data_IF_750606766855
#
_entry.id   IF_750606766855
#
_cell.length_a   1.000
_cell.length_b   1.000
_cell.length_c   1.000
_cell.angle_alpha   90.00
_cell.angle_beta   90.00
_cell.angle_gamma   90.00
#
_symmetry.space_group_name_H-M   'P 1'
#
loop_
_entity.id
_entity.type
_entity.pdbx_description
1 polymer ?
#
# COMPACT_ATOMS: atom_id res chain seq x y z
N UNK A 1 -20.21 -6.15 6.24
CA UNK A 1 -18.73 -5.78 5.20
C UNK A 1 -18.59 -4.59 7.00
N UNK A 2 -17.24 -4.39 6.71
CA UNK A 2 -16.44 -3.50 8.33
C UNK A 2 -16.64 -2.09 7.94
N UNK A 3 -17.03 -1.06 8.79
CA UNK A 3 -17.47 0.15 8.78
C UNK A 3 -15.86 0.84 7.73
N UNK A 4 -15.03 0.52 8.11
CA UNK A 4 -13.93 1.15 6.61
C UNK A 4 -14.11 0.67 5.60
N UNK A 5 -13.89 -0.30 5.30
CA UNK A 5 -14.79 -1.12 3.78
C UNK A 5 -15.86 -0.10 3.06
N UNK A 6 -16.84 0.27 4.05
CA UNK A 6 -18.16 1.00 3.41
C UNK A 6 -17.91 2.43 3.55
N UNK A 7 -16.56 3.07 4.15
CA UNK A 7 -16.26 4.65 3.57
C UNK A 7 -15.77 4.04 3.08
N UNK A 8 -14.87 3.36 2.39
CA UNK A 8 -14.33 3.62 1.32
C UNK A 8 -14.69 3.60 -0.02
N UNK A 9 -15.83 2.71 -0.03
CA UNK A 9 -17.13 2.84 -0.89
C UNK A 9 -18.05 4.16 -1.10
N UNK A 10 -17.94 4.89 -0.17
CA UNK A 10 -18.94 5.85 -0.32
C UNK A 10 -18.22 6.92 -0.68
N UNK A 11 -16.66 7.17 -0.34
CA UNK A 11 -15.84 8.03 -0.59
C UNK A 11 -16.09 7.38 -2.48
N UNK A 12 -15.63 6.62 -2.81
CA UNK A 12 -15.74 6.59 -4.57
C UNK A 12 -16.87 6.64 -5.25
N UNK A 13 -18.03 5.78 -4.69
CA UNK A 13 -19.56 5.76 -5.13
C UNK A 13 -19.28 7.94 -5.64
N UNK A 14 -19.99 8.40 -4.77
CA UNK A 14 -20.49 9.49 -3.98
C UNK A 14 -19.06 10.87 -5.52
N UNK A 15 -18.02 10.55 -5.32
CA UNK A 15 -17.66 11.16 -6.57
C UNK A 15 -18.10 11.33 -7.67
N UNK A 16 -18.14 12.11 -8.45
CA UNK A 16 -18.32 12.17 -9.80
C UNK A 16 -17.62 11.93 -10.99
N UNK A 17 -16.56 12.60 -10.58
CA UNK A 17 -15.19 12.77 -11.18
C UNK A 17 -13.63 12.20 -10.58
N UNK A 18 -12.85 11.38 -11.47
CA UNK A 18 -11.40 11.20 -10.45
C UNK A 18 -10.69 12.18 -10.08
N UNK A 19 -10.71 13.35 -10.70
CA UNK A 19 -10.28 14.53 -9.99
C UNK A 19 -10.49 14.94 -8.83
N UNK A 20 -12.39 14.72 -8.64
CA UNK A 20 -12.93 14.92 -7.39
C UNK A 20 -12.84 14.14 -6.32
N UNK A 21 -12.60 12.67 -6.82
CA UNK A 21 -11.95 11.67 -5.96
C UNK A 21 -10.57 11.67 -5.16
N UNK A 22 -9.58 12.06 -6.27
CA UNK A 22 -7.85 12.27 -5.37
C UNK A 22 -8.34 14.38 -5.06
N UNK A 23 -8.88 15.37 -5.01
CA UNK A 23 -9.36 16.03 -4.12
C UNK A 23 -9.82 15.65 -3.11
N UNK A 24 -11.06 14.66 -2.75
CA UNK A 24 -11.29 14.34 -1.14
C UNK A 24 -10.51 13.31 -0.62
N UNK A 25 -9.97 12.73 -1.60
CA UNK A 25 -8.79 11.72 -0.85
C UNK A 25 -7.66 12.81 0.01
N UNK A 26 -7.20 13.68 -0.78
CA UNK A 26 -6.36 14.63 -0.48
C UNK A 26 -6.58 15.14 1.46
N UNK A 27 -7.60 15.76 0.98
CA UNK A 27 -8.44 15.93 2.09
C UNK A 27 -9.24 15.69 3.34
N UNK A 28 -9.29 14.30 2.93
CA UNK A 28 -10.20 13.53 4.20
C UNK A 28 -9.56 12.21 4.75
N UNK A 29 -8.74 11.54 3.89
CA UNK A 29 -8.03 10.50 4.16
C UNK A 29 -6.59 10.41 4.41
N UNK A 30 -5.68 11.18 3.40
CA UNK A 30 -4.23 11.10 3.54
C UNK A 30 -3.60 9.67 3.09
N UNK A 31 -4.58 9.00 2.47
CA UNK A 31 -4.06 7.85 1.71
C UNK A 31 -4.46 7.86 0.07
N UNK A 32 -3.10 7.25 -0.27
CA UNK A 32 -2.79 7.24 -1.84
C UNK A 32 -3.96 6.40 -2.30
N UNK A 33 -4.55 6.82 -3.76
CA UNK A 33 -5.59 6.76 -4.20
C UNK A 33 -5.93 5.52 -5.14
N UNK A 34 -5.23 4.46 -5.62
CA UNK A 34 -5.32 3.63 -6.37
C UNK A 34 -6.57 2.60 -5.67
N UNK A 35 -6.50 2.13 -4.28
CA UNK A 35 -7.68 1.37 -4.09
C UNK A 35 -9.08 2.07 -4.47
N UNK A 36 -8.78 3.66 -3.77
CA UNK A 36 -10.24 4.27 -4.66
C UNK A 36 -10.58 4.04 -5.85
N UNK A 37 -9.70 4.19 -6.72
CA UNK A 37 -9.61 4.90 -8.21
C UNK A 37 -10.31 3.18 -8.63
N UNK A 38 -9.87 1.97 -7.66
CA UNK A 38 -10.75 1.14 -8.48
C UNK A 38 -12.16 0.62 -7.97
N UNK A 39 -12.14 1.15 -6.69
CA UNK A 39 -13.90 1.12 -6.08
C UNK A 39 -14.83 2.14 -7.31
N UNK A 40 -13.95 3.52 -7.53
CA UNK A 40 -14.68 4.29 -8.70
C UNK A 40 -15.15 3.81 -9.77
N UNK A 41 -14.14 2.56 -10.38
CA UNK A 41 -14.49 2.18 -11.64
C UNK A 41 -16.31 1.42 -11.35
N UNK A 42 -15.52 0.66 -9.65
CA UNK A 42 -16.61 -0.58 -9.82
C UNK A 42 -18.18 0.11 -9.94
N UNK A 43 -17.96 1.49 -9.13
CA UNK A 43 -19.86 2.17 -9.51
C UNK A 43 -20.69 1.84 -10.18
N UNK A 44 -19.84 2.28 -11.78
CA UNK A 44 -20.37 2.08 -13.33
C UNK A 44 -21.37 0.34 -13.34
N UNK A 45 -20.46 -0.54 -12.41
CA UNK A 45 -21.39 -1.60 -13.01
C UNK A 45 -22.75 -2.20 -11.58
N UNK A 46 -22.44 -1.93 -10.56
CA UNK A 46 -23.64 -1.67 -9.66
C UNK A 46 -23.12 -0.61 -8.35
N UNK A 47 -24.32 -0.20 -7.81
CA UNK A 47 -24.10 1.14 -6.06
C UNK A 47 -24.17 0.16 -4.98
N UNK A 48 -24.51 -1.16 -5.31
CA UNK A 48 -24.30 -2.15 -4.04
C UNK A 48 -22.88 -2.07 -3.64
N UNK A 49 -22.23 -1.99 -2.20
CA UNK A 49 -21.08 -2.23 -2.00
C UNK A 49 -20.33 -3.16 -2.04
N UNK A 50 -21.08 -4.39 -2.15
CA UNK A 50 -20.81 -5.93 -2.10
C UNK A 50 -19.79 -6.09 -3.30
N UNK A 51 -19.94 -5.82 -4.44
CA UNK A 51 -19.01 -5.49 -5.72
C UNK A 51 -17.39 -5.62 -4.82
N UNK A 52 -17.14 -5.24 -3.88
CA UNK A 52 -15.81 -4.95 -3.09
C UNK A 52 -15.26 -6.58 -2.93
N UNK A 53 -16.29 -7.43 -2.97
CA UNK A 53 -15.97 -8.75 -2.31
C UNK A 53 -15.29 -9.67 -3.51
N UNK A 54 -15.93 -9.82 -4.57
CA UNK A 54 -15.83 -10.68 -5.45
C UNK A 54 -14.29 -10.15 -6.30
N UNK A 55 -14.06 -8.81 -6.17
CA UNK A 55 -12.87 -7.31 -6.72
C UNK A 55 -11.76 -8.02 -5.95
N UNK A 56 -11.77 -7.82 -4.78
CA UNK A 56 -10.98 -8.16 -3.43
C UNK A 56 -10.70 -9.69 -3.68
N UNK A 57 -11.28 -10.52 -3.70
CA UNK A 57 -10.96 -11.84 -3.94
C UNK A 57 -10.46 -12.06 -5.22
N UNK A 58 -10.56 -11.71 -6.03
CA UNK A 58 -10.18 -11.99 -7.34
C UNK A 58 -8.61 -11.13 -7.27
N UNK A 59 -8.30 -10.23 -6.86
CA UNK A 59 -6.74 -9.88 -6.22
C UNK A 59 -6.10 -10.18 -6.14
N UNK A 60 -6.67 -11.27 -4.35
CA UNK A 60 -6.41 -11.82 -3.41
C UNK A 60 -6.09 -13.26 -4.58
N UNK A 61 -6.88 -14.09 -5.40
CA UNK A 61 -6.39 -14.69 -5.81
C UNK A 61 -5.21 -14.83 -6.66
N UNK A 62 -5.17 -13.90 -7.85
CA UNK A 62 -3.91 -13.76 -8.45
C UNK A 62 -2.98 -13.18 -7.63
N UNK A 63 -3.04 -12.91 -6.84
CA UNK A 63 -2.00 -12.48 -5.91
C UNK A 63 -1.10 -14.00 -5.29
N UNK A 64 -2.12 -15.29 -4.63
CA UNK A 64 -1.83 -16.23 -4.76
C UNK A 64 -1.22 -17.07 -5.62
N UNK A 65 -1.66 -16.55 -6.81
CA UNK A 65 -1.41 -18.01 -8.11
C UNK A 65 -0.21 -17.54 -8.65
N UNK A 66 0.34 -15.94 -8.28
CA UNK A 66 1.68 -15.34 -8.64
C UNK A 66 2.91 -15.84 -8.00
N UNK A 67 2.48 -15.75 -6.78
CA UNK A 67 3.11 -16.84 -5.44
C UNK A 67 3.67 -18.07 -5.71
N UNK A 68 2.69 -18.94 -5.65
CA UNK A 68 2.33 -19.94 -5.59
C UNK A 68 3.55 -20.94 -6.83
N UNK A 69 3.26 -19.83 -8.11
CA UNK A 69 3.32 -20.31 -10.02
C UNK A 69 5.27 -20.05 -9.50
N UNK A 70 5.38 -18.67 -9.20
CA UNK A 70 6.77 -17.83 -9.73
C UNK A 70 7.94 -17.82 -8.21
N UNK A 71 7.39 -17.88 -6.73
CA UNK A 71 8.39 -18.24 -5.69
C UNK A 71 8.72 -19.97 -6.05
N UNK A 72 9.96 -19.45 -5.58
CA UNK A 72 10.85 -20.60 -5.12
C UNK A 72 10.80 -21.59 -3.79
N UNK A 73 9.38 -21.32 -3.16
CA UNK A 73 9.56 -21.95 -2.25
C UNK A 73 8.70 -23.74 -2.25
N UNK A 74 8.90 -24.24 -1.26
CA UNK A 74 8.15 -25.76 -1.06
C UNK A 74 6.87 -25.79 -1.18
N UNK A 75 6.34 -26.85 -1.75
CA UNK A 75 4.39 -26.93 -1.59
C UNK A 75 3.80 -26.72 -0.31
N UNK A 76 4.70 -26.85 1.12
CA UNK A 76 4.28 -26.98 2.53
C UNK A 76 4.28 -25.25 2.85
N UNK A 77 5.34 -24.72 2.60
CA UNK A 77 5.40 -22.99 2.91
C UNK A 77 4.51 -22.31 1.88
N UNK A 78 4.50 -22.74 0.68
CA UNK A 78 2.86 -22.04 -0.16
C UNK A 78 1.89 -22.32 0.22
N UNK A 79 1.10 -23.56 0.76
CA UNK A 79 0.47 -23.54 1.37
C UNK A 79 0.26 -22.85 2.43
N UNK A 80 0.77 -23.38 3.57
CA UNK A 80 0.96 -21.87 5.12
C UNK A 80 1.01 -20.66 5.06
N UNK A 81 1.21 -20.38 3.45
CA UNK A 81 1.64 -18.55 3.03
C UNK A 81 0.35 -18.40 3.08
N UNK A 82 -0.76 -18.99 2.14
CA UNK A 82 -1.58 -18.68 1.78
C UNK A 82 -2.98 -19.03 1.95
N UNK A 83 -3.12 -19.70 3.35
CA UNK A 83 -3.96 -20.15 4.42
C UNK A 83 -3.56 -19.24 5.47
N UNK A 84 -2.25 -18.71 5.63
CA UNK A 84 -2.12 -18.29 6.67
C UNK A 84 -2.88 -16.77 7.40
N UNK A 85 -2.97 -16.13 8.32
CA UNK A 85 -3.78 -15.09 8.50
C UNK A 85 -3.72 -14.03 7.93
N UNK A 86 -2.68 -13.22 7.67
CA UNK A 86 -2.52 -11.96 6.58
C UNK A 86 -2.90 -12.15 5.29
N UNK A 87 -2.21 -13.40 4.43
CA UNK A 87 -2.70 -13.63 3.05
C UNK A 87 -4.46 -13.94 2.62
N UNK A 88 -4.78 -14.77 4.08
CA UNK A 88 -6.53 -15.28 3.86
C UNK A 88 -7.52 -14.41 4.21
N UNK A 89 -6.45 -14.16 5.54
CA UNK A 89 -8.02 -13.31 5.97
C UNK A 89 -7.77 -11.57 6.09
N UNK A 90 -6.71 -11.04 6.13
CA UNK A 90 -6.42 -9.76 6.04
C UNK A 90 -6.74 -9.25 4.27
N UNK A 91 -6.31 -9.84 3.64
CA UNK A 91 -5.84 -9.21 2.24
C UNK A 91 -6.83 -10.17 1.09
N UNK A 92 -7.76 -11.43 2.07
CA UNK A 92 -8.60 -11.38 1.11
C UNK A 92 -9.70 -12.01 1.61
N UNK A 93 -10.60 -11.23 2.73
CA UNK A 93 -12.02 -11.72 3.39
C UNK A 93 -11.59 -9.96 3.82
N UNK A 94 -11.20 -8.77 4.11
CA UNK A 94 -11.39 -7.65 4.61
C UNK A 94 -10.78 -6.95 3.19
N UNK A 95 -11.59 -6.10 2.78
CA UNK A 95 -11.47 -5.35 1.41
C UNK A 95 -10.72 -4.14 1.69
N UNK A 96 -9.69 -4.16 1.61
CA UNK A 96 -8.61 -2.99 1.60
C UNK A 96 -7.78 -2.86 1.11
N UNK A 97 -7.28 -1.65 0.75
CA UNK A 97 -6.12 -1.31 0.08
C UNK A 97 -4.27 -2.59 -0.54
N UNK A 98 -4.08 -2.89 0.80
CA UNK A 98 -3.22 -3.74 1.00
C UNK A 98 -2.67 -4.80 0.03
N UNK A 99 -4.43 -5.54 -0.59
CA UNK A 99 -4.33 -6.59 -1.03
C UNK A 99 -3.67 -6.05 -2.43
N UNK A 100 -4.05 -4.91 -2.83
CA UNK A 100 -3.57 -4.68 -4.18
C UNK A 100 -2.05 -4.01 -4.06
N UNK A 101 -1.81 -3.93 -2.62
CA UNK A 101 0.07 -3.95 -2.45
C UNK A 101 0.65 -5.27 -2.40
N UNK A 102 0.44 -5.95 -1.83
CA UNK A 102 0.30 -7.46 -2.11
C UNK A 102 0.92 -7.95 -3.68
N UNK A 103 -0.38 -7.62 -4.21
CA UNK A 103 -0.31 -8.38 -5.87
C UNK A 103 0.46 -7.59 -6.45
N UNK A 104 0.82 -6.25 -5.97
CA UNK A 104 1.87 -5.70 -7.29
C UNK A 104 3.64 -5.81 -6.62
N UNK A 105 3.59 -6.19 -5.28
CA UNK A 105 4.54 -6.66 -4.74
C UNK A 105 5.39 -8.18 -5.21
N UNK A 106 4.14 -8.73 -5.32
CA UNK A 106 4.71 -10.01 -6.09
C UNK A 106 4.73 -10.32 -7.32
N UNK A 107 3.97 -9.21 -8.36
CA UNK A 107 4.41 -8.95 -9.42
C UNK A 107 6.23 -8.44 -9.84
N UNK A 108 6.03 -7.31 -9.06
CA UNK A 108 7.42 -6.67 -9.20
C UNK A 108 8.71 -7.84 -8.91
N UNK A 109 8.53 -9.08 -8.09
CA UNK A 109 9.45 -10.37 -7.93
C UNK A 109 9.35 -11.07 -9.14
N UNK A 110 8.16 -11.53 -9.27
CA UNK A 110 7.97 -12.23 -10.90
C UNK A 110 8.61 -11.06 -11.67
N UNK A 111 9.05 -9.74 -11.74
CA UNK A 111 9.42 -9.29 -12.81
C UNK A 111 11.05 -9.06 -12.78
N UNK A 112 11.51 -9.11 -11.42
CA UNK A 112 12.85 -8.74 -11.11
C UNK A 112 13.65 -10.00 -11.15
N UNK A 113 13.44 -11.16 -11.76
CA UNK A 113 14.16 -12.18 -12.88
C UNK A 113 15.13 -11.64 -13.94
N UNK A 114 13.72 -10.64 -14.54
CA UNK A 114 14.30 -10.15 -15.97
C UNK A 114 14.40 -8.91 -16.04
N UNK A 115 14.81 -7.79 -14.92
CA UNK A 115 14.70 -6.22 -14.68
C UNK A 115 15.17 -5.50 -15.72
N UNK A 116 16.26 -5.77 -15.86
CA UNK A 116 17.11 -5.25 -17.15
C UNK A 116 16.25 -4.83 -18.19
N UNK A 117 15.60 -6.23 -19.01
CA UNK A 117 14.87 -5.84 -20.00
C UNK A 117 13.35 -5.57 -19.71
N UNK A 118 12.89 -5.48 -18.72
CA UNK A 118 11.34 -4.91 -18.28
C UNK A 118 11.81 -3.81 -17.58
N UNK A 119 12.24 -2.99 -17.43
CA UNK A 119 12.83 -1.86 -16.44
C UNK A 119 11.41 -0.71 -16.51
N UNK A 120 11.03 -0.66 -17.43
CA UNK A 120 9.94 0.39 -17.82
C UNK A 120 8.84 -0.22 -17.06
N UNK A 121 8.32 -1.36 -17.30
CA UNK A 121 7.24 -2.79 -16.67
C UNK A 121 7.37 -2.40 -15.45
N UNK A 122 8.53 -3.01 -14.83
CA UNK A 122 8.76 -2.80 -13.11
C UNK A 122 8.97 -0.87 -12.50
N UNK A 123 8.95 0.24 -13.45
CA UNK A 123 9.03 1.09 -12.92
C UNK A 123 7.33 1.68 -13.09
N UNK A 124 6.60 1.15 -13.78
CA UNK A 124 5.11 1.19 -13.80
C UNK A 124 4.53 0.54 -12.42
N UNK A 125 4.93 -0.64 -11.94
CA UNK A 125 4.44 -1.57 -11.13
C UNK A 125 4.84 -1.13 -9.62
N UNK A 126 6.13 -0.49 -9.81
CA UNK A 126 6.78 0.50 -8.04
C UNK A 126 5.93 1.82 -8.25
N UNK A 127 5.50 2.20 -9.33
CA UNK A 127 4.43 3.85 -9.24
C UNK A 127 3.30 2.96 -8.86
N UNK A 128 2.15 1.76 -9.65
CA UNK A 128 1.31 2.20 -8.53
C UNK A 128 1.36 1.10 -7.60
N UNK A 129 2.77 0.71 -6.98
CA UNK A 129 2.58 0.72 -5.60
C UNK A 129 2.76 1.20 -4.47
N UNK A 130 3.44 2.66 -4.73
CA UNK A 130 3.68 3.65 -4.32
C UNK A 130 2.34 4.15 -3.91
N UNK A 131 1.50 4.07 -4.42
CA UNK A 131 0.00 4.48 -4.63
C UNK A 131 -0.90 3.71 -4.16
N UNK A 132 -0.42 2.28 -2.89
CA UNK A 132 -1.39 1.63 -2.39
C UNK A 132 -1.32 1.94 -0.87
N UNK A 133 -0.53 2.37 -0.52
CA UNK A 133 0.09 3.18 1.30
C UNK A 133 1.12 3.15 1.48
N UNK A 134 1.26 4.15 2.65
CA UNK A 134 2.41 4.32 3.21
C UNK A 134 3.76 3.74 2.95
N UNK A 135 3.28 2.38 3.77
CA UNK A 135 3.96 1.12 3.80
C UNK A 135 4.62 0.52 2.77
N UNK A 136 3.46 0.40 1.80
CA UNK A 136 4.48 0.49 0.36
C UNK A 136 5.06 1.12 -0.42
N UNK A 137 5.01 2.69 -0.07
CA UNK A 137 5.48 3.77 -0.66
C UNK A 137 7.10 3.36 0.21
N UNK A 138 7.19 3.24 1.36
CA UNK A 138 8.43 2.92 2.05
C UNK A 138 9.24 1.54 1.07
N UNK A 139 8.89 0.69 1.31
CA UNK A 139 9.07 -0.32 0.45
C UNK A 139 9.52 0.28 -0.75
N UNK A 140 8.64 0.52 -1.64
CA UNK A 140 9.12 1.40 -3.18
C UNK A 140 10.85 2.08 -2.90
N UNK A 141 10.58 2.81 -2.05
CA UNK A 141 12.05 4.08 -1.52
C UNK A 141 13.15 2.97 -1.28
N UNK A 142 12.81 2.00 -0.31
CA UNK A 142 14.08 0.45 -0.36
C UNK A 142 14.62 -0.14 -1.78
N UNK A 143 13.49 -0.41 -2.30
CA UNK A 143 13.73 -1.20 -3.78
C UNK A 143 14.29 -0.32 -4.58
N UNK A 144 14.11 1.17 -4.71
CA UNK A 144 15.06 1.74 -5.69
C UNK A 144 16.56 1.71 -4.88
N UNK A 145 16.50 2.04 -3.87
CA UNK A 145 18.08 1.98 -3.74
C UNK A 145 18.66 0.09 -3.67
N UNK A 146 18.09 -0.56 -4.13
CA UNK A 146 18.44 -1.72 -4.37
C UNK A 146 18.47 -1.68 -5.73
N UNK A 147 17.96 -0.99 -6.34
CA UNK A 147 17.93 -1.21 -8.10
C UNK A 147 19.02 -0.31 -8.51
N UNK A 148 19.47 0.93 -7.46
CA UNK A 148 20.13 1.84 -7.85
C UNK A 148 21.81 1.23 -7.66
N UNK A 149 21.89 0.24 -6.38
CA UNK A 149 22.92 -0.26 -6.40
C UNK A 149 23.49 -1.54 -7.04
N UNK A 150 22.15 -2.30 -8.01
CA UNK A 150 22.44 -3.08 -9.21
C UNK A 150 22.88 -2.45 -10.27
N UNK A 151 22.37 -1.48 -10.56
CA UNK A 151 22.96 -0.70 -12.28
C UNK A 151 24.19 -0.08 -11.58
N UNK A 152 24.90 0.47 -10.43
CA UNK A 152 26.10 0.84 -10.21
C UNK A 152 27.07 -0.55 -10.12
N UNK A 153 26.39 -1.07 -9.46
CA UNK A 153 27.99 -2.41 -9.15
C UNK A 153 27.83 -3.64 -10.41
N UNK A 154 26.80 -3.77 -11.47
CA UNK A 154 26.40 -4.20 -12.33
C UNK A 154 27.70 -4.00 -13.99
N UNK A 155 28.52 -4.86 -13.65
CA UNK A 155 29.00 -4.46 -15.81
C UNK A 155 28.03 -4.65 -16.79
N UNK A 156 27.16 -5.52 -16.74
CA UNK A 156 26.08 -5.64 -17.41
C UNK A 156 24.66 -4.38 -17.28
N UNK A 157 24.90 -3.49 -18.38
CA UNK A 157 23.93 -2.24 -18.59
C UNK A 157 22.96 -2.36 -18.79
N UNK A 158 21.17 -2.03 -18.71
CA UNK A 158 20.53 -1.90 -19.58
C UNK A 158 20.67 -1.15 -20.15
N UNK A 159 19.76 -0.69 -21.86
CA UNK A 159 20.15 0.22 -22.75
C UNK A 159 19.48 1.39 -21.65
N UNK A 160 20.36 2.80 -21.75
CA UNK A 160 20.35 3.99 -21.19
C UNK A 160 18.67 4.15 -21.14
N UNK A 161 18.30 4.59 -22.24
CA UNK A 161 17.17 4.80 -22.30
C UNK A 161 15.89 4.31 -21.39
N UNK A 162 16.21 3.01 -21.59
CA UNK A 162 15.13 2.02 -20.50
C UNK A 162 15.44 2.37 -18.86
N UNK A 163 16.81 2.64 -18.52
CA UNK A 163 16.81 2.76 -17.22
C UNK A 163 16.34 3.89 -17.00
N UNK A 164 16.27 5.06 -17.89
CA UNK A 164 15.86 6.67 -17.51
C UNK A 164 14.15 6.36 -17.85
N UNK A 165 13.79 5.91 -18.65
CA UNK A 165 12.12 5.76 -18.54
C UNK A 165 11.64 4.86 -17.00
N UNK A 166 12.65 3.85 -16.63
CA UNK A 166 12.35 3.16 -15.30
C UNK A 166 12.01 3.82 -13.98
N UNK A 167 13.21 4.70 -13.96
CA UNK A 167 12.92 6.11 -12.98
C UNK A 167 12.70 6.68 -12.65
N UNK A 168 12.39 7.04 -13.91
CA UNK A 168 11.39 8.55 -13.90
C UNK A 168 10.03 7.83 -13.94
N UNK A 169 9.68 7.21 -14.12
CA UNK A 169 8.40 6.16 -13.30
C UNK A 169 8.08 6.14 -11.96
N UNK A 170 9.46 5.49 -11.30
CA UNK A 170 8.80 5.11 -9.95
C UNK A 170 9.52 6.91 -9.19
N UNK A 171 10.27 7.26 -9.94
CA UNK A 171 10.24 9.20 -8.98
C UNK A 171 8.99 9.65 -9.19
N UNK A 172 8.64 9.66 -10.22
CA UNK A 172 7.44 10.66 -10.60
C UNK A 172 6.09 9.90 -9.67
N UNK A 173 5.80 8.37 -9.41
CA UNK A 173 5.25 7.47 -8.50
C UNK A 173 5.50 8.00 -7.12
N UNK A 174 6.78 8.22 -6.62
CA UNK A 174 7.16 8.70 -5.46
C UNK A 174 6.74 10.09 -5.11
N UNK A 175 6.96 10.96 -5.92
CA UNK A 175 6.46 12.06 -5.68
C UNK A 175 5.12 12.44 -5.87
N UNK A 176 4.19 11.75 -6.85
CA UNK A 176 2.62 12.17 -6.92
C UNK A 176 2.23 11.28 -5.39
N UNK A 177 2.71 10.16 -4.94
CA UNK A 177 2.68 9.50 -3.74
C UNK A 177 2.63 10.21 -2.41
N UNK A 178 3.36 10.69 -2.57
CA UNK A 178 3.88 12.14 -1.65
C UNK A 178 2.72 13.19 -1.46
N UNK A 179 3.06 13.76 -2.76
CA UNK A 179 2.24 15.09 -2.86
C UNK A 179 0.63 14.54 -2.16
N UNK A 180 -0.04 13.06 -2.65
CA UNK A 180 -1.55 12.67 -1.91
C UNK A 180 -1.54 12.97 -0.46
N UNK A 181 0.02 12.34 0.16
CA UNK A 181 0.05 12.17 1.12
C UNK A 181 -0.34 13.27 2.04
N UNK A 182 0.21 14.30 1.91
CA UNK A 182 0.64 15.41 2.11
C UNK A 182 -0.85 16.11 2.62
N UNK A 183 -1.44 16.18 3.52
CA UNK A 183 -2.60 16.66 4.30
C UNK A 183 -2.58 18.28 3.63
N UNK A 184 -3.97 18.77 3.32
CA UNK A 184 -4.38 19.79 2.62
C UNK A 184 -4.18 21.24 4.10
N UNK A 185 -3.70 22.16 3.90
CA UNK A 185 -3.36 23.50 4.93
C UNK A 185 -4.46 23.78 5.75
N UNK A 186 -5.49 23.50 4.81
CA UNK A 186 -7.24 23.88 5.51
C UNK A 186 -7.88 23.43 6.41
N UNK A 187 -7.47 22.18 6.81
CA UNK A 187 -7.83 21.32 7.52
C UNK A 187 -7.30 21.94 9.07
N UNK A 188 -8.97 22.40 10.02
CA UNK A 188 -8.52 23.03 11.37
C UNK A 188 -8.47 21.98 12.47
N UNK A 189 -7.74 20.66 12.22
CA UNK A 189 -7.17 19.90 13.05
C UNK A 189 -5.74 20.01 13.62
N UNK A 190 -5.88 20.98 14.59
CA UNK A 190 -4.43 21.24 15.16
C UNK A 190 -4.02 20.61 15.53
N UNK A 191 -2.22 20.37 15.58
CA UNK A 191 -1.47 19.47 16.70
C UNK A 191 -0.52 17.79 16.60
N UNK A 192 -1.37 17.63 14.84
CA UNK A 192 -0.62 16.34 14.56
C UNK A 192 -0.38 16.34 12.80
N UNK A 193 -0.54 17.52 12.33
CA UNK A 193 -0.04 17.75 10.82
C UNK A 193 0.60 18.84 10.04
N UNK A 194 2.31 18.82 11.23
CA UNK A 194 2.77 19.07 10.80
C UNK A 194 4.22 17.51 10.95
N UNK A 195 4.98 17.67 9.74
CA UNK A 195 5.62 16.66 9.43
C UNK A 195 6.91 17.26 11.11
N UNK A 196 6.91 16.32 11.69
CA UNK A 196 8.01 16.32 13.21
C UNK A 196 9.18 16.09 12.97
N UNK A 197 9.81 16.49 12.26
CA UNK A 197 11.57 16.70 11.45
C UNK A 197 12.33 16.78 12.76
N UNK A 198 12.21 17.42 13.66
CA UNK A 198 12.88 17.89 15.03
C UNK A 198 13.47 16.72 16.05
N UNK A 199 14.45 16.23 16.34
CA UNK A 199 14.97 15.09 16.94
C UNK A 199 14.38 15.53 17.92
N UNK A 200 13.16 14.84 18.69
CA UNK A 200 13.41 15.05 20.29
C UNK A 200 13.11 13.95 21.15
N UNK A 201 14.13 13.64 21.61
CA UNK A 201 14.54 12.86 22.76
C UNK A 201 13.30 11.96 23.45
N UNK A 202 12.36 13.04 23.58
CA UNK A 202 11.09 12.86 24.11
C UNK A 202 10.02 11.48 23.28
N UNK A 203 9.95 11.94 22.04
CA UNK A 203 9.34 11.46 21.08
C UNK A 203 10.07 10.08 21.11
N UNK A 204 11.46 9.68 21.06
CA UNK A 204 12.01 8.45 20.80
C UNK A 204 11.72 7.72 21.84
N UNK A 205 11.30 8.21 23.38
CA UNK A 205 11.03 7.43 24.49
C UNK A 205 9.38 7.28 24.54
N UNK A 206 8.79 8.24 23.91
CA UNK A 206 7.26 7.84 23.52
C UNK A 206 7.17 6.40 22.52
N UNK A 207 7.77 6.81 21.99
CA UNK A 207 7.79 5.33 20.73
C UNK A 207 8.43 3.93 20.88
N UNK A 208 9.78 3.98 22.07
CA UNK A 208 10.53 2.94 22.80
C UNK A 208 9.03 2.12 23.57
N UNK A 209 8.27 3.57 24.15
CA UNK A 209 7.34 2.79 25.30
C UNK A 209 5.86 2.03 24.67
N UNK A 210 5.58 2.95 23.42
CA UNK A 210 4.72 2.21 22.84
C UNK A 210 4.99 0.73 22.53
N UNK A 211 5.59 0.26 21.92
CA UNK A 211 6.53 -1.34 21.48
C UNK A 211 6.50 -1.92 22.81
N UNK A 212 6.22 -1.92 24.40
CA UNK A 212 5.95 -3.34 24.86
C UNK A 212 4.40 -3.05 25.22
N UNK A 213 3.97 -1.42 25.32
CA UNK A 213 2.08 -1.86 25.97
C UNK A 213 1.67 -2.38 24.34
N UNK A 214 1.98 -2.06 23.41
CA UNK A 214 1.28 -3.01 22.27
C UNK A 214 1.27 -4.36 21.94
N UNK A 215 2.54 -4.96 22.54
CA UNK A 215 2.51 -6.45 22.20
C UNK A 215 1.64 -6.96 23.40
N UNK A 216 2.25 -6.12 24.93
CA UNK A 216 1.38 -6.59 26.27
C UNK A 216 0.76 -5.15 26.78
N UNK A 217 -0.55 -5.55 26.19
CA UNK A 217 -1.47 -4.40 26.54
C UNK A 217 -1.92 -4.92 28.14
N UNK A 218 -1.17 -4.01 28.99
CA UNK A 218 -1.35 -4.72 30.55
C UNK A 218 -3.10 -3.88 30.57
N UNK A 219 -4.33 -4.75 30.76
CA UNK A 219 -5.51 -4.33 31.10
C UNK A 219 -5.72 -3.70 32.41
N UNK A 220 -5.73 -2.27 32.29
CA UNK A 220 -6.52 -1.11 32.94
C UNK A 220 -8.21 -2.37 33.64
N UNK A 221 -7.93 -2.23 35.56
CA UNK A 221 -9.17 -2.95 36.26
C UNK A 221 -10.34 -2.08 35.93
N UNK A 222 -11.22 -1.81 34.54
CA UNK A 222 -12.26 -1.14 34.41
C UNK A 222 -12.84 -1.85 33.63
N UNK A 223 -14.49 -1.12 33.16
CA UNK A 223 -15.26 -2.05 33.24
C UNK A 223 -15.59 -2.46 31.95
N UNK A 224 -14.59 -1.80 30.64
CA UNK A 224 -14.26 -1.58 29.30
C UNK A 224 -12.35 -1.91 29.08
N UNK A 225 -12.06 -2.83 29.83
CA UNK A 225 -10.48 -3.21 29.51
C UNK A 225 -10.19 -3.51 28.47
N UNK A 226 -11.12 -4.02 27.50
CA UNK A 226 -10.43 -4.54 25.74
C UNK A 226 -10.95 -3.46 25.22
N UNK A 227 -12.18 -2.15 25.68
CA UNK A 227 -11.23 -0.87 24.77
C UNK A 227 -10.12 -0.19 24.94
N UNK A 228 -8.83 -0.57 23.87
CA UNK A 228 -7.97 -0.47 24.21
C UNK A 228 -7.72 1.00 23.28
N UNK A 229 -8.63 1.68 23.43
CA UNK A 229 -8.94 2.89 23.27
C UNK A 229 -7.35 4.25 23.83
N UNK A 230 -6.31 4.10 23.46
CA UNK A 230 -5.30 5.23 23.79
C UNK A 230 -6.10 6.67 23.46
#
# INVERSE_FOLDING_TARGET
>A
MWRDEIQAWLIARDCKTPIELIKVLKNYEGHPGLWHFGLFLLKFITYSPTIMQPYHLMVATITVYLFCRFSPFTRLQKMLFSFGYFPFYEYAVICRNYAIGMLLLCSFCTLFKSWRRKFPIIGLVLLLLAHTSVHALIIVISIVVLLLAEVLLTPDQPKKSKIGIGFALILTGIATAIFQIVPASDQGTSNSQTWILNFEVRHLLDILHIMPTAFFPIPQPTLHFWDLTA
#
